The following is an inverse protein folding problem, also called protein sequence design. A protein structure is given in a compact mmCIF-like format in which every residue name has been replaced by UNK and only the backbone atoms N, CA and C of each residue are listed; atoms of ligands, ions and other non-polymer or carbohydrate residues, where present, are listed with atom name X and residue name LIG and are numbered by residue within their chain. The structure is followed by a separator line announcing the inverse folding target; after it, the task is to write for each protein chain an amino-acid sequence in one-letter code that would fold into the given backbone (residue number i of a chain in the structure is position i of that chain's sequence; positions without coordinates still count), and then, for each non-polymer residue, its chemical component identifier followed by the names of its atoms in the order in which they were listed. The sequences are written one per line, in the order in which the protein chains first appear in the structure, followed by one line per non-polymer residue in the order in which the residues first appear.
data_IF_710268635299
#
_entry.id   IF_710268635299
#
_cell.length_a   1.000
_cell.length_b   1.000
_cell.length_c   1.000
_cell.angle_alpha   90.00
_cell.angle_beta   90.00
_cell.angle_gamma   90.00
#
_symmetry.space_group_name_H-M   'P 1'
#
loop_
_entity.id
_entity.type
_entity.pdbx_description
1 polymer ?
#
# COMPACT_ATOMS: atom_id res chain seq x y z
N UNK A 1 -0.99 10.48 7.77
CA UNK A 1 -0.51 9.13 8.35
C UNK A 1 0.28 8.63 7.32
N UNK A 2 1.62 8.21 7.78
CA UNK A 2 2.59 8.23 6.84
C UNK A 2 2.59 7.19 5.66
N UNK A 3 3.06 6.71 4.86
CA UNK A 3 2.65 5.69 3.24
C UNK A 3 3.28 4.42 4.26
N UNK A 4 3.70 4.32 4.88
CA UNK A 4 4.60 2.86 5.68
C UNK A 4 3.52 2.61 5.97
N UNK A 5 2.80 3.17 7.06
CA UNK A 5 1.51 2.54 7.83
C UNK A 5 0.13 2.40 7.23
N UNK A 6 0.16 3.37 5.81
CA UNK A 6 -1.46 2.56 4.93
C UNK A 6 -0.86 1.36 4.20
N UNK A 7 0.58 1.50 3.70
CA UNK A 7 0.70 0.03 3.17
C UNK A 7 0.55 -0.76 4.34
N UNK A 8 0.93 -1.31 5.31
CA UNK A 8 0.30 -1.77 6.15
C UNK A 8 -1.08 -2.25 6.71
N UNK A 9 -1.52 -1.11 6.76
CA UNK A 9 -3.38 -1.43 6.23
C UNK A 9 -3.45 -2.03 4.96
N UNK A 10 -3.57 -1.56 3.68
CA UNK A 10 -3.42 -2.16 2.65
C UNK A 10 -3.19 -4.13 2.60
N UNK A 11 -2.05 -3.99 3.08
CA UNK A 11 -1.81 -5.37 3.45
C UNK A 11 -2.35 -6.49 4.17
N UNK A 12 -2.91 -5.96 5.76
CA UNK A 12 -4.00 -6.69 6.78
C UNK A 12 -5.23 -7.01 5.88
N UNK A 13 -5.63 -5.86 5.17
CA UNK A 13 -7.10 -5.83 4.79
C UNK A 13 -6.70 -7.07 4.04
N UNK A 14 -5.86 -7.21 3.20
CA UNK A 14 -6.14 -8.19 1.96
C UNK A 14 -5.36 -9.59 3.15
N UNK A 15 -5.03 -9.65 3.64
CA UNK A 15 -4.59 -10.84 4.65
C UNK A 15 -3.61 -11.75 4.06
N UNK A 16 -2.82 -10.60 3.76
CA UNK A 16 -1.22 -10.75 3.03
C UNK A 16 -0.28 -10.73 4.26
N UNK A 17 1.04 -11.74 3.73
CA UNK A 17 2.28 -11.84 5.03
C UNK A 17 2.75 -10.69 4.16
N UNK A 18 3.67 -10.12 4.66
CA UNK A 18 4.49 -8.51 4.18
C UNK A 18 5.46 -9.43 2.85
N UNK A 19 5.87 -11.08 2.83
CA UNK A 19 6.01 -11.78 1.60
C UNK A 19 5.24 -11.68 0.49
N UNK A 20 3.79 -12.20 0.76
CA UNK A 20 3.37 -12.55 -0.34
C UNK A 20 2.95 -10.52 -1.14
N UNK A 21 3.11 -9.93 -0.06
CA UNK A 21 2.98 -8.46 -0.55
C UNK A 21 4.23 -7.33 -1.15
N UNK A 22 5.12 -8.12 -0.85
CA UNK A 22 6.36 -7.76 -1.33
C UNK A 22 6.51 -8.39 -3.02
N UNK A 23 6.13 -9.79 -3.34
CA UNK A 23 6.35 -10.58 -4.32
C UNK A 23 4.86 -9.65 -5.24
N UNK A 24 4.01 -9.84 -4.70
CA UNK A 24 2.94 -9.32 -5.63
C UNK A 24 3.66 -7.82 -6.35
N UNK A 25 4.18 -6.88 -5.33
CA UNK A 25 4.27 -5.41 -5.73
C UNK A 25 5.41 -5.86 -6.57
N UNK A 26 6.59 -6.87 -6.31
CA UNK A 26 7.60 -6.79 -6.47
C UNK A 26 8.99 -5.98 -6.26
N UNK A 27 8.17 -5.64 -4.39
CA UNK A 27 9.36 -5.21 -3.69
C UNK A 27 10.64 -6.07 -3.29
N UNK A 28 12.01 -5.86 -3.04
CA UNK A 28 12.71 -6.83 -1.73
C UNK A 28 12.17 -6.42 -0.05
N UNK A 29 12.06 -7.43 -0.48
CA UNK A 29 11.65 -7.84 1.36
C UNK A 29 12.40 -6.81 2.03
N UNK A 30 13.49 -6.71 1.91
CA UNK A 30 14.79 -5.70 2.81
C UNK A 30 14.22 -4.16 2.95
N UNK A 31 13.51 -4.08 1.38
CA UNK A 31 13.15 -2.72 1.15
C UNK A 31 12.15 -2.44 2.32
N UNK A 32 11.27 -3.19 1.95
CA UNK A 32 9.72 -2.95 2.66
C UNK A 32 9.76 -2.82 4.49
N UNK A 33 10.78 -4.03 4.82
CA UNK A 33 10.76 -3.54 6.48
C UNK A 33 11.55 -2.44 6.46
N UNK A 34 12.27 -1.97 5.73
CA UNK A 34 13.03 -0.27 5.90
C UNK A 34 11.79 0.51 5.85
N UNK A 35 10.60 0.57 5.00
CA UNK A 35 9.81 1.50 5.22
C UNK A 35 8.53 1.20 6.31
N UNK A 36 7.97 -0.27 6.88
CA UNK A 36 7.41 -0.56 8.25
C UNK A 36 8.21 -0.04 9.30
N UNK A 37 9.94 0.14 8.92
CA UNK A 37 10.67 0.09 10.73
C UNK A 37 10.81 2.11 10.73
N UNK A 38 10.02 2.82 9.17
CA UNK A 38 10.22 4.01 9.22
C UNK A 38 12.19 4.92 9.08
N UNK A 39 13.00 3.41 8.32
CA UNK A 39 14.20 3.81 8.40
C UNK A 39 14.32 4.60 6.92
N UNK A 40 13.50 4.37 5.95
CA UNK A 40 13.16 5.24 4.68
C UNK A 40 11.96 5.73 4.01
N UNK A 41 11.67 6.52 3.40
CA UNK A 41 10.54 7.00 3.19
C UNK A 41 10.31 6.34 1.90
N UNK A 42 8.34 6.41 1.84
CA UNK A 42 8.18 5.49 0.71
C UNK A 42 8.41 6.81 -0.42
N UNK A 43 8.88 6.18 -1.42
CA UNK A 43 9.09 6.84 -2.58
C UNK A 43 8.02 6.95 -3.70
N UNK A 44 7.82 8.02 -4.69
CA UNK A 44 6.80 7.45 -5.79
C UNK A 44 6.69 6.75 -6.33
N UNK A 45 7.81 5.93 -6.98
CA UNK A 45 7.70 4.44 -7.51
C UNK A 45 7.29 3.28 -7.24
N UNK A 46 7.17 3.61 -5.33
CA UNK A 46 6.91 2.45 -4.61
C UNK A 46 5.16 2.72 -4.49
N UNK A 47 4.82 4.48 -4.63
CA UNK A 47 3.26 4.28 -4.60
C UNK A 47 2.57 4.14 -6.03
N UNK A 48 3.25 3.99 -7.25
CA UNK A 48 2.84 3.40 -8.53
C UNK A 48 2.74 2.68 -8.64
N UNK A 49 3.60 1.47 -7.75
CA UNK A 49 3.77 0.39 -8.05
C UNK A 49 2.14 -0.41 -7.10
N UNK A 50 2.06 0.27 -5.64
CA UNK A 50 0.52 -0.34 -5.26
C UNK A 50 -0.71 0.18 -6.09
N UNK A 51 -0.83 1.74 -6.64
CA UNK A 51 -1.97 2.50 -6.87
C UNK A 51 -1.77 1.25 -8.56
N UNK A 52 -1.18 1.23 -9.47
CA UNK A 52 -1.03 0.50 -10.48
C UNK A 52 -1.23 -0.73 -10.73
N UNK A 53 -1.31 -1.17 -9.06
CA UNK A 53 -1.62 -3.27 -9.26
C UNK A 53 -3.01 -3.67 -9.15
N UNK A 54 -3.51 -4.07 -9.87
CA UNK A 54 -5.24 -4.56 -10.01
C UNK A 54 -5.72 -4.42 -9.04
N UNK A 55 -4.94 -5.48 -7.60
CA UNK A 55 -5.64 -5.70 -6.62
C UNK A 55 -5.74 -4.48 -5.43
N UNK A 56 -4.98 -3.52 -5.86
CA UNK A 56 -4.68 -2.48 -4.68
C UNK A 56 -5.02 -1.05 -5.24
N UNK A 57 -5.38 -1.38 -6.90
CA UNK A 57 -5.96 0.22 -7.43
C UNK A 57 -7.34 0.50 -6.66
N UNK A 58 -7.82 -0.33 -6.04
CA UNK A 58 -9.48 0.50 -4.79
C UNK A 58 -9.25 1.36 -4.11
N UNK A 59 -7.54 1.20 -3.22
CA UNK A 59 -7.35 2.21 -2.62
C UNK A 59 -6.15 3.21 -2.82
N UNK A 60 -6.63 3.39 -4.19
CA UNK A 60 -6.07 4.73 -4.50
C UNK A 60 -5.90 5.79 -4.08
N UNK A 61 -7.30 6.42 -4.00
CA UNK A 61 -7.88 7.64 -3.66
C UNK A 61 -7.58 8.27 -2.13
N UNK A 62 -8.00 6.77 -1.51
CA UNK A 62 -7.52 6.95 0.48
C UNK A 62 -6.00 6.77 0.73
N UNK A 63 -5.19 6.31 -0.10
CA UNK A 63 -3.67 6.15 -0.21
C UNK A 63 -3.12 7.73 -0.77
N UNK A 64 -3.56 8.46 -1.59
CA UNK A 64 -3.23 9.81 -2.04
C UNK A 64 -3.73 10.78 -1.27
N UNK A 65 -4.96 11.09 -1.41
CA UNK A 65 -6.02 11.94 -0.55
C UNK A 65 -6.72 11.77 0.75
N UNK A 66 -6.20 10.79 1.38
CA UNK A 66 -7.47 10.27 2.66
C UNK A 66 -8.79 9.92 2.28
N UNK A 67 -8.98 10.41 0.83
CA UNK A 67 -10.62 10.39 0.82
C UNK A 67 -11.01 9.01 0.38
N UNK A 68 -12.08 8.83 0.47
CA UNK A 68 -13.07 7.37 -0.02
C UNK A 68 -13.89 7.13 -0.98
N UNK A 69 -14.29 6.69 -1.82
CA UNK A 69 -15.77 7.20 -2.71
C UNK A 69 -15.84 5.86 -3.49
N UNK A 70 -16.66 4.92 -2.44
CA UNK A 70 -17.33 3.58 -2.18
C UNK A 70 -18.08 3.36 -3.84
N UNK A 71 -18.98 4.49 -4.21
CA UNK A 71 -19.70 4.67 -5.17
C UNK A 71 -18.75 4.27 -6.65
N UNK A 72 -17.19 4.71 -6.17
CA UNK A 72 -16.55 4.53 -7.81
C UNK A 72 -15.46 2.99 -6.98
N UNK A 73 -16.01 2.06 -6.03
CA UNK A 73 -15.09 1.30 -5.63
C UNK A 73 -13.82 1.64 -5.19
N UNK A 74 -13.67 3.19 -5.03
CA UNK A 74 -12.28 3.30 -3.92
C UNK A 74 -12.71 3.17 -2.60
N UNK A 75 -11.87 2.36 -1.61
CA UNK A 75 -12.47 1.97 -0.38
C UNK A 75 -11.15 2.66 0.34
N UNK A 76 -11.21 2.20 1.74
CA UNK A 76 -10.42 2.45 2.48
C UNK A 76 -10.12 1.10 3.34
N UNK A 77 -8.81 0.40 3.46
CA UNK A 77 -8.92 -0.59 3.78
C UNK A 77 -9.29 -0.49 5.63
N UNK A 78 -9.82 -1.06 6.23
CA UNK A 78 -10.76 -1.37 7.40
C UNK A 78 -9.69 -2.34 8.46
#
# INVERSE_FOLDING_TARGET
MDFAAKFKLIRKAERLTQKEFCELLGFSESTFRKYEAGFIEVGAPALLKIVNHPRFTKYTLWLMTDLTASECGQVSPE
#
